data_IF_056067349378
#
_entry.id   IF_056067349378
#
_cell.length_a   1.000
_cell.length_b   1.000
_cell.length_c   1.000
_cell.angle_alpha   90.00
_cell.angle_beta   90.00
_cell.angle_gamma   90.00
#
_symmetry.space_group_name_H-M   'P 1'
#
loop_
_entity.id
_entity.type
_entity.pdbx_description
1 polymer ?
#
# COMPACT_ATOMS: atom_id res chain seq x y z
N UNK A 1 -32.75 22.86 -19.19
CA UNK A 1 -32.38 21.40 -17.90
C UNK A 1 -31.22 22.10 -16.89
N UNK A 2 -31.98 22.56 -15.50
CA UNK A 2 -30.96 23.11 -14.67
C UNK A 2 -29.17 22.11 -14.48
N UNK A 3 -28.67 22.86 -15.18
CA UNK A 3 -27.22 22.24 -14.59
C UNK A 3 -27.00 21.49 -13.27
N UNK A 4 -27.73 21.51 -12.38
CA UNK A 4 -27.92 20.90 -10.91
C UNK A 4 -28.78 20.14 -10.37
N UNK A 5 -29.60 19.50 -11.91
CA UNK A 5 -30.78 18.23 -11.56
C UNK A 5 -30.11 17.26 -10.68
N UNK A 6 -30.66 16.42 -9.81
CA UNK A 6 -30.51 15.39 -10.01
C UNK A 6 -29.89 14.29 -10.98
N UNK A 7 -30.53 14.51 -12.06
CA UNK A 7 -30.27 13.70 -13.46
C UNK A 7 -28.77 14.16 -14.30
N UNK A 8 -28.69 15.68 -14.00
CA UNK A 8 -27.24 16.37 -14.44
C UNK A 8 -25.65 15.66 -13.68
N UNK A 9 -26.37 15.49 -12.41
CA UNK A 9 -25.44 14.82 -11.44
C UNK A 9 -24.99 13.18 -11.48
N UNK A 10 -26.20 12.46 -11.80
CA UNK A 10 -26.00 11.15 -12.31
C UNK A 10 -25.27 11.29 -13.46
N UNK A 11 -25.64 11.55 -14.56
CA UNK A 11 -24.96 11.38 -15.72
C UNK A 11 -23.66 11.71 -15.56
N UNK A 12 -23.23 13.04 -14.83
CA UNK A 12 -21.75 13.22 -14.64
C UNK A 12 -21.17 12.34 -13.61
N UNK A 13 -21.41 11.26 -12.84
CA UNK A 13 -21.01 10.51 -11.88
C UNK A 13 -21.36 8.83 -12.24
N UNK A 14 -22.22 9.14 -12.87
CA UNK A 14 -22.48 7.26 -13.19
C UNK A 14 -20.92 6.72 -13.77
N UNK A 15 -21.04 5.35 -13.28
CA UNK A 15 -20.20 4.69 -13.49
C UNK A 15 -19.68 4.47 -15.07
N UNK A 16 -18.12 4.38 -15.17
CA UNK A 16 -17.89 3.93 -16.61
C UNK A 16 -17.42 3.09 -16.91
N UNK A 17 -17.85 1.95 -17.27
CA UNK A 17 -17.60 0.32 -17.57
C UNK A 17 -16.41 0.59 -19.14
N UNK A 18 -15.33 0.44 -18.57
CA UNK A 18 -14.74 0.50 -19.62
C UNK A 18 -13.98 -0.78 -19.90
N UNK A 19 -14.04 -2.05 -19.82
CA UNK A 19 -14.38 -3.26 -20.16
C UNK A 19 -12.68 -3.61 -20.11
N UNK A 20 -11.99 -2.98 -18.92
CA UNK A 20 -10.40 -3.25 -18.75
C UNK A 20 -10.06 -4.55 -17.99
N UNK A 21 -11.04 -5.50 -17.71
CA UNK A 21 -10.21 -6.51 -16.89
C UNK A 21 -10.71 -6.26 -15.54
N UNK A 22 -9.80 -7.24 -14.95
CA UNK A 22 -10.08 -7.63 -13.33
C UNK A 22 -9.82 -6.19 -12.69
N UNK A 23 -8.56 -5.29 -13.09
CA UNK A 23 -8.72 -3.93 -11.84
C UNK A 23 -9.53 -2.97 -13.24
N UNK A 24 -9.89 -1.94 -12.72
CA UNK A 24 -10.21 -0.89 -13.35
C UNK A 24 -10.28 0.35 -12.69
N UNK A 25 -9.65 1.53 -13.18
CA UNK A 25 -9.96 2.98 -12.13
C UNK A 25 -11.09 3.67 -12.96
N UNK A 26 -12.23 3.63 -11.93
CA UNK A 26 -12.90 4.47 -12.03
C UNK A 26 -12.71 6.36 -12.03
N UNK A 27 -11.84 6.40 -11.05
CA UNK A 27 -11.70 7.56 -10.70
C UNK A 27 -9.90 7.83 -9.89
N UNK A 28 -9.26 8.63 -10.40
CA UNK A 28 -8.02 8.35 -9.47
C UNK A 28 -8.09 7.87 -8.43
N UNK A 29 -9.27 7.84 -7.35
CA UNK A 29 -9.20 7.17 -6.30
C UNK A 29 -10.19 6.55 -5.87
N UNK A 30 -10.49 5.41 -7.05
CA UNK A 30 -11.31 4.40 -6.68
C UNK A 30 -11.20 3.88 -7.88
N UNK A 31 -11.08 2.09 -7.08
CA UNK A 31 -10.95 1.45 -8.00
C UNK A 31 -11.76 0.38 -7.90
N UNK A 32 -12.34 0.28 -9.16
CA UNK A 32 -13.21 -0.70 -9.30
C UNK A 32 -12.38 -2.37 -9.59
N UNK A 33 -13.01 -3.29 -9.06
CA UNK A 33 -12.90 -4.57 -9.26
C UNK A 33 -13.91 -5.65 -9.83
N UNK A 34 -13.74 -6.10 -10.80
CA UNK A 34 -14.48 -6.97 -11.89
C UNK A 34 -14.38 -8.49 -11.47
N UNK A 35 -14.60 -8.42 -10.38
CA UNK A 35 -14.70 -10.18 -9.38
C UNK A 35 -14.86 -11.17 -10.32
N UNK A 36 -14.31 -12.09 -10.65
CA UNK A 36 -14.57 -13.75 -10.71
C UNK A 36 -13.60 -14.29 -10.34
N UNK A 37 -13.59 -14.77 -8.88
CA UNK A 37 -12.84 -15.76 -8.58
C UNK A 37 -12.53 -15.16 -6.68
N UNK A 38 -11.01 -15.15 -6.78
CA UNK A 38 -10.65 -14.65 -5.32
C UNK A 38 -9.72 -12.64 -6.12
N UNK A 39 -9.80 -12.45 -5.16
CA UNK A 39 -8.79 -10.98 -5.08
C UNK A 39 -8.42 -10.59 -3.53
N UNK A 40 -6.90 -10.48 -3.07
CA UNK A 40 -6.86 -9.91 -1.86
C UNK A 40 -7.11 -8.38 -2.20
N UNK A 41 -7.65 -7.88 -0.67
CA UNK A 41 -7.79 -6.20 -0.74
C UNK A 41 -6.99 -6.04 0.82
N UNK A 42 -6.70 -4.85 1.11
CA UNK A 42 -6.59 -3.82 2.17
C UNK A 42 -7.90 -3.65 3.14
N UNK A 43 -8.31 -4.71 4.80
CA UNK A 43 -8.92 -4.78 5.08
C UNK A 43 -9.85 -3.19 4.91
N UNK A 44 -10.79 -3.06 4.86
CA UNK A 44 -11.67 -1.77 5.34
C UNK A 44 -11.53 -0.59 3.67
N UNK A 45 -10.46 -1.39 3.02
CA UNK A 45 -10.53 -0.51 2.04
C UNK A 45 -11.98 -0.92 1.01
N UNK A 46 -13.02 -1.75 1.18
CA UNK A 46 -13.81 -1.66 0.25
C UNK A 46 -15.25 -0.95 0.55
N UNK A 47 -15.45 -0.24 -0.17
CA UNK A 47 -16.54 1.01 0.24
C UNK A 47 -18.00 1.00 -0.80
N UNK A 48 -18.27 0.15 -1.71
CA UNK A 48 -19.15 -0.46 -2.34
C UNK A 48 -19.14 -2.30 -2.68
N UNK A 49 -19.99 -2.52 -3.00
CA UNK A 49 -20.21 -4.13 -4.28
C UNK A 49 -21.40 -4.22 -4.17
N UNK A 50 -21.48 -4.82 -5.58
CA UNK A 50 -22.47 -5.98 -5.76
C UNK A 50 -22.45 -7.27 -6.47
N UNK A 51 -23.37 -7.92 -6.69
CA UNK A 51 -23.44 -9.66 -7.06
C UNK A 51 -23.15 -10.10 -5.58
N UNK A 52 -22.70 -11.64 -5.93
CA UNK A 52 -22.43 -12.96 -4.85
C UNK A 52 -20.86 -12.51 -4.28
N UNK A 53 -20.68 -11.66 -3.58
CA UNK A 53 -19.06 -11.85 -3.01
C UNK A 53 -19.21 -11.48 -1.55
N UNK A 54 -18.34 -12.92 -1.19
CA UNK A 54 -17.85 -12.95 0.53
C UNK A 54 -16.76 -12.46 0.77
N UNK A 55 -17.03 -11.90 2.01
CA UNK A 55 -15.50 -11.26 2.59
C UNK A 55 -15.29 -12.08 3.44
N UNK A 56 -13.70 -12.58 3.65
CA UNK A 56 -13.11 -13.22 4.61
C UNK A 56 -11.99 -12.83 5.33
N UNK A 57 -11.55 -12.61 6.33
CA UNK A 57 -10.48 -12.10 6.69
C UNK A 57 -9.24 -13.27 6.78
N UNK A 58 -8.16 -13.07 6.54
CA UNK A 58 -7.15 -13.96 6.86
C UNK A 58 -6.93 -14.29 8.07
N UNK A 59 -6.99 -15.67 8.58
CA UNK A 59 -6.49 -15.65 9.67
C UNK A 59 -4.85 -16.12 9.69
N UNK A 60 -3.86 -15.64 10.71
CA UNK A 60 -3.22 -15.57 10.73
C UNK A 60 -2.10 -16.76 10.81
N UNK A 61 -2.82 -18.09 11.03
CA UNK A 61 -2.61 -19.32 10.99
C UNK A 61 -2.74 -19.82 9.81
N UNK A 62 -3.27 -20.00 8.53
CA UNK A 62 -3.32 -20.58 7.27
C UNK A 62 -2.12 -21.03 6.78
N UNK A 63 -1.03 -19.86 6.55
CA UNK A 63 0.22 -19.97 5.88
C UNK A 63 1.60 -19.90 6.56
N UNK A 64 1.44 -20.85 7.96
CA UNK A 64 3.05 -21.16 8.17
C UNK A 64 3.64 -20.24 8.94
N UNK A 65 3.72 -19.06 9.29
CA UNK A 65 4.35 -17.90 9.79
C UNK A 65 4.11 -17.97 11.39
N UNK A 66 5.55 -18.56 11.67
CA UNK A 66 5.27 -18.75 13.38
C UNK A 66 4.79 -17.70 14.18
N UNK A 67 5.08 -18.53 15.23
CA UNK A 67 4.58 -17.54 16.54
C UNK A 67 4.87 -16.14 16.74
N UNK A 68 6.31 -15.54 16.17
CA UNK A 68 6.60 -14.47 16.18
C UNK A 68 5.57 -13.10 15.55
N UNK A 69 4.34 -13.53 14.60
CA UNK A 69 3.70 -12.48 13.82
C UNK A 69 2.46 -12.30 14.38
N UNK A 70 2.10 -12.96 15.73
CA UNK A 70 1.01 -13.21 16.57
C UNK A 70 1.09 -11.99 17.07
N UNK A 71 2.18 -11.31 17.78
CA UNK A 71 2.56 -9.72 18.38
C UNK A 71 2.28 -8.64 17.42
N UNK A 72 3.11 -9.06 16.20
CA UNK A 72 2.98 -8.21 15.23
C UNK A 72 1.93 -7.74 14.45
N UNK A 73 1.12 -8.41 14.69
CA UNK A 73 -0.75 -7.99 13.86
C UNK A 73 -1.34 -7.70 14.61
N UNK A 74 -1.16 -7.46 15.94
CA UNK A 74 -1.78 -6.96 17.12
C UNK A 74 -1.64 -5.10 17.12
N UNK A 75 -0.96 -4.66 16.30
CA UNK A 75 -0.52 -3.10 15.63
C UNK A 75 -1.13 -3.28 14.46
N UNK A 76 -1.72 -2.11 14.23
CA UNK A 76 -2.50 -1.45 12.81
C UNK A 76 -1.65 -1.83 11.45
N UNK A 77 -0.77 -3.12 10.99
CA UNK A 77 0.06 -3.44 10.31
C UNK A 77 -1.18 -3.85 9.28
N UNK A 78 -0.95 -4.47 8.21
CA UNK A 78 -1.76 -4.51 7.16
C UNK A 78 -2.41 -5.62 7.23
N UNK A 79 -3.96 -5.29 7.50
CA UNK A 79 -4.41 -6.99 7.68
C UNK A 79 -5.37 -7.19 5.85
N UNK A 80 -4.83 -8.26 5.27
CA UNK A 80 -5.57 -8.26 4.11
C UNK A 80 -6.81 -8.89 4.53
N UNK A 81 -7.58 -8.83 3.39
CA UNK A 81 -9.41 -9.41 3.06
C UNK A 81 -9.32 -10.25 2.07
N UNK A 82 -9.73 -11.26 1.62
CA UNK A 82 -9.85 -11.67 0.67
C UNK A 82 -11.83 -11.36 -0.06
N UNK A 83 -11.60 -10.97 -1.16
CA UNK A 83 -13.26 -11.27 -1.61
C UNK A 83 -13.03 -12.17 -2.61
N UNK A 84 -14.10 -12.95 -2.47
CA UNK A 84 -14.39 -14.24 -3.18
C UNK A 84 -16.01 -14.11 -3.64
N UNK A 85 -15.50 -14.73 -5.00
CA UNK A 85 -17.30 -14.77 -5.87
C UNK A 85 -16.99 -14.07 -7.29
N UNK A 86 -18.35 -13.64 -7.63
CA UNK A 86 -18.77 -12.86 -8.80
C UNK A 86 -19.16 -11.51 -8.48
N UNK A 87 -19.19 -10.71 -8.82
CA UNK A 87 -19.39 -9.51 -8.82
C UNK A 87 -18.82 -8.02 -9.01
N UNK A 88 -19.21 -7.09 -8.72
CA UNK A 88 -18.03 -5.72 -9.07
C UNK A 88 -17.90 -5.24 -7.44
N UNK A 89 -16.60 -5.18 -7.21
CA UNK A 89 -16.38 -4.59 -5.94
C UNK A 89 -15.47 -3.08 -6.10
N UNK A 90 -15.99 -2.29 -5.28
CA UNK A 90 -15.25 -1.14 -5.18
C UNK A 90 -14.65 -0.48 -4.12
N UNK A 91 -12.98 0.02 -4.18
CA UNK A 91 -12.03 0.13 -3.16
C UNK A 91 -11.29 1.37 -3.27
N UNK A 92 -11.18 1.99 -2.07
CA UNK A 92 -10.50 3.48 -1.79
C UNK A 92 -10.23 3.13 -0.54
N UNK A 93 -8.65 3.97 -0.43
CA UNK A 93 -8.25 3.69 0.79
C UNK A 93 -7.76 5.83 1.52
N UNK A 94 -8.93 6.23 2.08
CA UNK A 94 -8.94 7.21 2.85
C UNK A 94 -8.47 8.36 1.66
N UNK A 95 -9.16 8.31 -0.04
CA UNK A 95 -8.47 9.43 -0.47
C UNK A 95 -7.73 9.25 -1.56
N UNK A 96 -6.45 8.31 -1.00
CA UNK A 96 -5.17 8.22 -1.44
C UNK A 96 -5.55 8.05 -3.12
N UNK A 97 -4.39 8.30 -3.65
CA UNK A 97 -4.45 8.29 -5.41
C UNK A 97 -4.20 6.35 -5.17
N UNK A 98 -5.10 5.47 -6.43
CA UNK A 98 -4.54 4.72 -6.87
C UNK A 98 -4.01 4.27 -8.04
N UNK A 99 -2.32 3.64 -8.27
CA UNK A 99 -2.06 3.33 -8.99
C UNK A 99 -1.90 1.76 -9.13
N UNK A 100 -2.35 1.06 -10.35
CA UNK A 100 -2.30 -0.31 -10.98
C UNK A 100 -1.16 -0.79 -11.71
N UNK A 101 -0.26 -1.30 -11.07
CA UNK A 101 1.04 -2.37 -11.69
C UNK A 101 0.51 -3.55 -11.52
N UNK A 102 1.42 -4.01 -12.84
CA UNK A 102 1.05 -5.21 -13.35
C UNK A 102 2.86 -5.75 -13.23
N UNK A 103 2.50 -6.95 -12.44
CA UNK A 103 3.64 -7.95 -12.11
C UNK A 103 3.74 -8.90 -13.34
N UNK A 104 5.02 -8.85 -14.07
CA UNK A 104 5.82 -9.56 -15.14
C UNK A 104 6.38 -11.35 -14.84
N UNK A 105 5.88 -11.65 -13.71
CA UNK A 105 6.82 -12.68 -13.37
C UNK A 105 8.38 -12.37 -13.01
N UNK A 106 8.77 -11.34 -13.46
CA UNK A 106 10.40 -11.13 -13.38
C UNK A 106 10.99 -10.34 -12.24
N UNK A 107 10.99 -10.90 -11.25
CA UNK A 107 11.80 -10.30 -10.14
C UNK A 107 9.97 -10.30 -8.99
N UNK A 108 10.58 -9.34 -7.50
CA UNK A 108 9.51 -9.02 -6.93
C UNK A 108 9.32 -7.04 -6.43
N UNK A 109 8.21 -7.09 -5.74
CA UNK A 109 7.75 -5.92 -5.35
C UNK A 109 7.50 -5.75 -4.42
N UNK A 110 7.84 -5.30 -3.38
CA UNK A 110 7.93 -4.52 -1.84
C UNK A 110 7.02 -3.40 -1.95
N UNK A 111 5.63 -3.83 -1.19
CA UNK A 111 4.86 -2.53 -0.99
C UNK A 111 4.79 -2.40 0.54
N UNK A 112 5.35 -1.12 0.96
CA UNK A 112 4.62 -0.77 2.39
C UNK A 112 2.94 -1.12 2.59
N UNK A 113 2.96 -1.93 4.05
CA UNK A 113 1.81 -2.33 4.10
C UNK A 113 0.80 -1.54 4.40
N UNK A 114 0.50 -0.05 4.63
CA UNK A 114 -0.36 0.95 4.79
C UNK A 114 -0.56 1.45 2.49
N UNK A 115 -0.07 1.33 2.02
CA UNK A 115 0.12 1.56 0.64
C UNK A 115 -0.23 0.33 -0.11
N UNK A 116 -0.76 -0.90 0.29
CA UNK A 116 -1.17 -1.98 -0.56
C UNK A 116 -2.46 -1.51 -0.58
N UNK A 117 -3.25 -1.56 -1.57
CA UNK A 117 -4.77 -2.01 -1.77
C UNK A 117 -5.30 -3.37 -2.03
N UNK A 118 -4.95 -3.84 -2.93
CA UNK A 118 -5.86 -5.07 -3.76
C UNK A 118 -4.40 -5.72 -4.73
N UNK A 119 -4.31 -7.32 -4.70
CA UNK A 119 -4.08 -7.66 -5.71
C UNK A 119 -4.56 -8.84 -6.05
N UNK A 120 -4.27 -9.41 -7.68
CA UNK A 120 -4.82 -10.82 -7.96
C UNK A 120 -4.05 -11.85 -7.20
N UNK A 121 -5.36 -12.90 -7.10
CA UNK A 121 -5.00 -14.35 -7.20
C UNK A 121 -4.13 -14.91 -8.13
N UNK A 122 -2.92 -15.52 -6.99
CA UNK A 122 -2.04 -16.30 -7.75
C UNK A 122 -0.69 -15.56 -8.02
N UNK A 123 -0.81 -14.24 -6.97
CA UNK A 123 0.38 -13.67 -6.97
C UNK A 123 0.89 -14.44 -5.39
N UNK A 124 2.12 -14.59 -5.46
CA UNK A 124 2.58 -15.02 -3.87
C UNK A 124 3.11 -14.32 -3.10
N UNK A 125 2.74 -14.07 -2.02
CA UNK A 125 2.92 -12.80 -0.70
C UNK A 125 3.46 -13.17 0.77
N UNK A 126 4.40 -12.55 0.58
CA UNK A 126 4.89 -12.46 2.55
C UNK A 126 4.93 -11.22 3.01
N UNK A 127 4.97 -11.52 4.04
CA UNK A 127 5.09 -10.12 5.17
C UNK A 127 5.88 -10.08 5.92
N UNK A 128 7.43 -9.10 5.33
CA UNK A 128 8.34 -8.77 5.98
C UNK A 128 8.50 -7.73 7.11
N UNK A 129 9.06 -7.85 8.36
CA UNK A 129 8.99 -7.10 9.11
C UNK A 129 10.69 -6.49 9.61
N UNK A 130 10.66 -5.33 8.79
CA UNK A 130 11.87 -4.87 9.08
C UNK A 130 12.51 -4.66 10.80
N UNK A 131 13.28 -5.93 11.19
CA UNK A 131 13.85 -6.61 11.77
C UNK A 131 14.51 -5.79 12.99
N UNK A 132 14.99 -4.01 12.81
CA UNK A 132 15.32 -3.36 13.97
C UNK A 132 14.46 -2.23 14.26
N UNK A 133 13.08 -2.22 13.99
CA UNK A 133 12.69 -0.97 14.42
C UNK A 133 11.04 -1.61 15.19
N UNK A 134 11.12 -2.70 15.92
CA UNK A 134 10.32 -3.36 16.64
C UNK A 134 10.09 -2.81 18.19
N UNK A 135 11.38 -1.86 18.59
CA UNK A 135 11.35 -1.25 19.70
C UNK A 135 10.84 0.45 19.51
N UNK A 136 11.05 0.93 18.19
CA UNK A 136 11.36 2.55 18.64
C UNK A 136 10.31 3.03 17.83
N UNK A 137 9.17 2.54 16.80
CA UNK A 137 7.44 2.70 16.21
C UNK A 137 6.39 2.04 16.72
N UNK A 138 5.88 2.78 17.47
CA UNK A 138 4.33 2.00 17.94
C UNK A 138 3.55 1.82 16.67
N UNK A 139 3.84 1.52 15.56
CA UNK A 139 3.31 1.05 14.45
C UNK A 139 3.77 0.32 13.30
N UNK A 140 5.47 -0.50 13.62
CA UNK A 140 5.92 -1.24 13.11
C UNK A 140 5.84 -1.13 11.35
N UNK A 141 6.60 -0.83 11.03
CA UNK A 141 6.99 -0.52 9.60
C UNK A 141 6.56 -2.24 8.59
N UNK A 142 5.57 -2.23 8.63
CA UNK A 142 5.53 -4.00 7.61
C UNK A 142 5.74 -3.44 6.09
N UNK A 143 6.37 -5.19 5.46
CA UNK A 143 6.15 -4.07 4.27
C UNK A 143 5.95 -5.95 3.52
N UNK A 144 4.70 -5.53 2.49
CA UNK A 144 4.36 -7.09 1.95
C UNK A 144 5.27 -6.88 0.67
N UNK A 145 5.83 -8.31 0.46
CA UNK A 145 6.21 -8.91 -0.83
C UNK A 145 5.47 -9.64 -1.54
N UNK A 146 5.50 -9.13 -2.96
CA UNK A 146 4.58 -9.64 -3.89
C UNK A 146 5.57 -10.25 -5.08
N UNK A 147 4.96 -11.30 -5.59
CA UNK A 147 5.50 -12.14 -6.58
C UNK A 147 5.16 -13.11 -7.50
N UNK A 148 5.38 -12.90 -8.80
CA UNK A 148 4.53 -14.13 -9.67
C UNK A 148 3.83 -12.77 -10.83
N UNK A 149 2.73 -13.44 -11.42
CA UNK A 149 2.42 -12.69 -12.31
C UNK A 149 1.10 -12.23 -12.39
N UNK A 150 0.13 -11.18 -12.13
CA UNK A 150 -0.95 -10.47 -12.07
C UNK A 150 -1.11 -9.24 -11.99
N UNK A 151 -1.75 -8.34 -11.37
CA UNK A 151 -2.50 -7.11 -11.43
C UNK A 151 -2.46 -6.79 -9.43
N UNK A 152 -1.64 -5.87 -9.41
CA UNK A 152 -1.37 -4.95 -8.01
C UNK A 152 -2.06 -3.60 -7.54
N UNK A 153 -3.05 -3.38 -6.97
CA UNK A 153 -2.96 -1.78 -6.90
C UNK A 153 -2.56 -1.64 -5.67
N UNK A 154 -2.00 -0.35 -5.17
CA UNK A 154 -1.06 0.42 -4.29
C UNK A 154 -1.87 1.81 -4.21
N UNK A 155 -1.49 2.80 -3.00
CA UNK A 155 -2.18 3.67 -2.77
C UNK A 155 -0.99 4.67 -2.64
N UNK A 156 -1.59 6.10 -2.86
CA UNK A 156 -0.07 6.88 -2.15
C UNK A 156 -1.14 8.57 -2.03
N UNK A 157 -0.77 9.40 -1.25
CA UNK A 157 -1.08 10.44 -0.69
C UNK A 157 -0.63 11.20 -1.92
N UNK A 158 -1.18 11.87 -2.67
CA UNK A 158 -0.58 12.75 -3.89
C UNK A 158 0.21 12.02 -5.45
N UNK A 159 0.80 12.91 -6.03
CA UNK A 159 1.66 12.00 -6.92
C UNK A 159 3.09 11.14 -6.22
N UNK A 160 3.62 9.81 -6.58
CA UNK A 160 4.50 9.87 -6.22
C UNK A 160 5.51 9.71 -7.00
N UNK A 161 6.43 9.56 -7.10
CA UNK A 161 8.01 9.90 -7.28
C UNK A 161 8.70 8.46 -7.31
N UNK A 162 9.33 8.00 -8.44
CA UNK A 162 9.97 7.13 -8.51
C UNK A 162 11.71 7.40 -8.48
N UNK A 163 12.34 7.12 -7.51
CA UNK A 163 13.81 7.38 -7.88
C UNK A 163 14.44 5.92 -7.89
N UNK A 164 15.56 5.92 -8.99
CA UNK A 164 16.53 4.53 -9.54
C UNK A 164 17.08 4.58 -8.55
N UNK A 165 18.17 3.67 -7.93
CA UNK A 165 18.89 3.01 -7.29
C UNK A 165 20.12 2.45 -8.21
N UNK A 166 21.24 3.07 -8.13
CA UNK A 166 22.15 2.39 -8.77
C UNK A 166 23.34 1.91 -8.19
N UNK A 167 24.26 0.96 -8.32
CA UNK A 167 25.26 0.35 -7.66
C UNK A 167 26.60 2.13 -7.39
N UNK A 168 26.69 1.92 -6.03
CA UNK A 168 27.73 2.94 -5.29
C UNK A 168 26.80 4.44 -5.22
N UNK A 169 25.52 4.65 -5.80
CA UNK A 169 24.76 5.69 -5.55
C UNK A 169 23.39 5.60 -4.77
N UNK A 170 23.48 5.28 -3.21
CA UNK A 170 22.59 4.97 -2.16
C UNK A 170 21.29 5.94 -2.30
N UNK A 171 20.15 5.16 -2.05
CA UNK A 171 18.87 6.34 -2.05
C UNK A 171 18.48 6.48 -0.92
N UNK A 172 18.18 7.54 0.11
CA UNK A 172 17.74 7.47 1.34
C UNK A 172 16.43 8.10 1.03
N UNK A 173 15.39 7.23 2.62
CA UNK A 173 13.89 7.66 2.02
C UNK A 173 13.35 8.17 3.58
N UNK A 174 12.47 8.78 3.93
CA UNK A 174 11.72 8.62 5.28
C UNK A 174 10.88 7.23 4.81
N UNK A 175 11.09 6.56 5.97
CA UNK A 175 10.11 4.91 5.97
C UNK A 175 8.59 5.50 5.52
N UNK A 176 8.11 6.36 6.44
CA UNK A 176 6.25 6.69 6.46
C UNK A 176 6.30 7.93 4.97
N UNK A 177 7.26 8.04 4.37
CA UNK A 177 7.16 8.84 2.78
C UNK A 177 7.24 7.22 1.28
N UNK A 178 8.20 6.15 2.40
CA UNK A 178 8.43 5.32 1.65
C UNK A 178 7.39 4.00 0.97
N UNK A 179 6.85 4.32 -0.44
CA UNK A 179 5.58 3.44 -0.21
C UNK A 179 6.08 1.78 -1.32
N UNK A 180 6.94 2.11 -2.42
CA UNK A 180 7.00 0.85 -2.84
C UNK A 180 8.53 0.60 -3.01
N UNK A 181 9.15 -0.32 -3.62
CA UNK A 181 10.33 -0.75 -3.96
C UNK A 181 10.69 -2.38 -4.60
N UNK A 182 11.98 -2.17 -5.85
CA UNK A 182 12.16 -3.57 -6.13
C UNK A 182 12.61 -4.40 -5.06
N UNK A 183 12.07 -5.63 -5.03
CA UNK A 183 12.21 -6.74 -4.41
C UNK A 183 13.56 -7.42 -4.04
N UNK A 184 14.50 -6.55 -5.39
CA UNK A 184 16.04 -7.16 -5.28
C UNK A 184 16.83 -6.15 -4.34
N UNK A 185 15.88 -5.34 -4.05
CA UNK A 185 16.82 -4.26 -2.95
C UNK A 185 16.51 -4.51 -1.19
N UNK A 186 16.66 -4.66 -0.28
CA UNK A 186 17.25 -4.76 1.13
C UNK A 186 17.43 -3.70 1.49
N UNK A 187 16.36 -2.94 2.06
CA UNK A 187 16.64 -1.30 2.68
C UNK A 187 17.39 -2.17 3.94
N UNK A 188 18.30 -0.72 4.37
CA UNK A 188 18.77 -1.09 6.04
C UNK A 188 18.36 0.22 6.76
N UNK A 189 18.03 -0.01 7.87
CA UNK A 189 17.49 1.30 8.64
C UNK A 189 18.78 2.08 9.10
N UNK A 190 18.71 3.30 9.06
CA UNK A 190 20.11 4.31 9.37
C UNK A 190 19.74 5.08 10.28
N UNK A 191 20.10 5.22 11.79
CA UNK A 191 19.69 6.40 12.66
C UNK A 191 21.01 7.64 12.84
N UNK A 192 20.72 8.80 12.36
CA UNK A 192 21.72 9.76 12.35
C UNK A 192 21.90 10.31 13.56
N UNK A 193 23.32 9.43 14.20
CA UNK A 193 23.72 9.76 15.68
C UNK A 193 23.84 11.24 15.77
N UNK A 194 24.73 11.67 14.60
CA UNK A 194 25.22 13.26 14.73
C UNK A 194 24.37 14.29 14.46
N UNK A 195 23.12 14.10 14.20
CA UNK A 195 22.02 15.10 14.49
C UNK A 195 21.71 15.81 15.86
N UNK A 196 21.28 14.40 16.86
CA UNK A 196 21.33 15.14 18.41
C UNK A 196 21.98 15.75 18.96
N UNK A 197 23.16 15.68 18.57
CA UNK A 197 24.86 15.87 19.37
C UNK A 197 24.85 17.76 18.76
N UNK A 198 24.10 18.35 17.85
CA UNK A 198 24.53 19.75 17.84
C UNK A 198 23.56 20.68 17.83
N UNK A 199 22.32 20.76 17.71
CA UNK A 199 21.23 21.70 17.73
C UNK A 199 20.05 21.44 18.78
N UNK A 200 20.13 20.78 19.87
CA UNK A 200 19.16 20.86 21.09
C UNK A 200 17.71 20.47 20.78
N UNK A 201 17.16 20.48 19.24
CA UNK A 201 15.74 20.12 19.14
C UNK A 201 15.70 19.24 17.82
N UNK A 202 15.45 18.24 18.41
CA UNK A 202 15.16 16.63 17.33
C UNK A 202 14.38 17.45 16.55
N UNK A 203 14.63 17.33 15.10
CA UNK A 203 14.47 17.22 13.68
C UNK A 203 13.32 15.27 13.57
N UNK A 204 12.39 15.36 13.52
CA UNK A 204 11.65 14.03 13.28
C UNK A 204 12.45 13.37 12.49
N UNK A 205 13.21 13.63 11.47
CA UNK A 205 14.01 12.47 10.91
C UNK A 205 15.22 11.92 11.31
N UNK A 206 15.15 11.35 12.13
CA UNK A 206 15.99 10.63 13.12
C UNK A 206 16.45 8.87 12.52
N UNK A 207 15.28 8.47 11.55
CA UNK A 207 15.15 7.10 10.65
C UNK A 207 14.73 7.28 9.03
N UNK A 208 16.04 6.79 8.76
CA UNK A 208 15.70 6.57 7.01
C UNK A 208 15.93 5.34 6.78
N UNK A 209 15.39 5.00 5.75
CA UNK A 209 15.57 3.80 5.05
C UNK A 209 16.46 4.05 3.94
N UNK A 210 17.80 3.02 3.59
CA UNK A 210 18.93 3.39 3.05
C UNK A 210 18.82 2.19 2.04
N UNK A 211 18.85 2.61 0.50
CA UNK A 211 18.60 1.93 -0.41
C UNK A 211 20.14 1.36 -1.32
N UNK A 212 20.60 0.01 -1.01
CA UNK A 212 21.78 0.04 -1.90
C UNK A 212 21.80 -1.36 -3.08
N UNK A 213 22.44 -1.25 -3.96
CA UNK A 213 22.13 -2.03 -5.40
C UNK A 213 21.78 -1.42 -6.61
N UNK A 214 20.91 -2.07 -7.05
CA UNK A 214 20.28 -1.64 -8.37
C UNK A 214 18.91 -2.15 -8.38
N UNK A 215 18.13 -1.08 -8.87
CA UNK A 215 16.65 -1.02 -8.85
C UNK A 215 16.00 0.40 -8.96
N UNK A 216 14.46 0.10 -7.96
CA UNK A 216 13.95 1.38 -7.92
C UNK A 216 13.03 1.62 -6.74
N UNK A 217 12.76 2.85 -5.84
CA UNK A 217 12.24 3.03 -4.78
C UNK A 217 11.41 3.92 -5.46
N UNK A 218 9.79 3.99 -4.79
CA UNK A 218 8.55 4.68 -4.65
C UNK A 218 8.21 5.08 -3.92
N UNK A 219 8.21 7.00 -3.65
CA UNK A 219 7.79 7.80 -2.73
C UNK A 219 6.84 8.36 -3.13
N UNK A 220 6.17 9.10 -1.41
CA UNK A 220 4.68 10.12 -1.88
C UNK A 220 5.39 11.04 -1.18
N UNK A 221 4.80 12.45 -1.56
CA UNK A 221 5.20 13.63 -0.38
C UNK A 221 4.66 14.12 0.42
N UNK A 222 4.58 13.13 1.67
CA UNK A 222 3.98 12.88 2.65
C UNK A 222 4.23 11.83 3.66
N UNK A 223 4.24 12.51 4.60
CA UNK A 223 4.92 10.99 5.58
C UNK A 223 3.27 10.53 6.28
N UNK A 224 2.91 9.51 6.17
CA UNK A 224 1.57 8.79 6.53
C UNK A 224 1.13 9.46 8.58
N UNK A 225 2.23 9.35 9.18
CA UNK A 225 2.31 9.85 10.29
C UNK A 225 1.81 11.15 10.34
N UNK A 226 1.78 11.72 9.70
CA UNK A 226 2.00 13.07 10.09
C UNK A 226 0.06 13.70 9.60
N UNK A 227 -0.78 12.66 8.51
CA UNK A 227 -1.74 13.28 8.23
C UNK A 227 -2.79 12.50 9.36
N UNK A 228 -2.59 11.68 10.40
CA UNK A 228 -3.56 10.78 11.42
C UNK A 228 -3.24 11.92 12.46
N UNK A 229 -2.43 12.61 12.76
CA UNK A 229 -2.20 13.71 13.45
C UNK A 229 -3.17 15.27 13.81
N UNK A 230 -3.37 15.31 12.18
CA UNK A 230 -4.12 17.00 11.86
C UNK A 230 -5.88 16.22 12.11
N UNK A 231 -6.23 14.62 12.45
CA UNK A 231 -7.80 15.11 12.70
C UNK A 231 -8.00 14.59 13.68
N UNK A 232 -7.53 14.75 15.08
CA UNK A 232 -8.01 14.80 16.54
C UNK A 232 -8.06 16.14 17.11
N UNK A 233 -8.18 17.52 15.95
CA UNK A 233 -8.09 18.68 16.69
C UNK A 233 -9.60 19.13 16.20
N UNK A 234 -10.39 18.58 15.90
CA UNK A 234 -11.61 19.58 15.39
C UNK A 234 -12.67 19.26 16.05
#
# INVERSE_FOLDING_TARGET
MSRYSIDSFIEQTAQQDRGQGLFEMESPRLLEVNLDGLVWMKMGAMVAYRGQVRFTREGILEHGVGKLLKKAVSGEGTRLTRAEGTGTVYLADAGKKVSIIELDGQGALCVNGNDLLAFQEGIQWDIKMMRRVSAMLAGGLFNVRLEGRGLVAITTHFDPLTLRVQRGEPVFTDPNATVAWSGSLEPTLKTDVSFKTFLGRGSGESLQMCFEGEGFVVIQPVEEGTIQSGESTG
#
